data_IF_437629659867
#
_entry.id   IF_437629659867
#
_cell.length_a   1.000
_cell.length_b   1.000
_cell.length_c   1.000
_cell.angle_alpha   90.00
_cell.angle_beta   90.00
_cell.angle_gamma   90.00
#
_symmetry.space_group_name_H-M   'P 1'
#
loop_
_entity.id
_entity.type
_entity.pdbx_description
1 polymer ?
#
# COMPACT_ATOMS: atom_id res chain seq x y z
N UNK A 1 3.89 -9.29 -3.53
CA UNK A 1 3.66 -8.70 -2.32
C UNK A 1 2.94 -7.00 -2.48
N UNK A 2 3.16 -6.14 -3.30
CA UNK A 2 2.28 -4.73 -3.25
C UNK A 2 1.07 -5.04 -3.96
N UNK A 3 1.24 -5.99 -5.11
CA UNK A 3 0.25 -6.09 -5.80
C UNK A 3 -0.63 -6.90 -5.14
N UNK A 4 -0.47 -7.75 -4.86
CA UNK A 4 -1.49 -8.25 -4.08
C UNK A 4 -2.19 -7.67 -2.51
N UNK A 5 -1.46 -6.72 -2.00
CA UNK A 5 -2.43 -5.18 -1.45
C UNK A 5 -2.86 -4.56 -2.21
N UNK A 6 -2.75 -4.33 -3.23
CA UNK A 6 -3.30 -3.21 -4.11
C UNK A 6 -4.70 -4.08 -4.68
N UNK A 7 -4.85 -5.19 -4.94
CA UNK A 7 -6.11 -6.04 -5.46
C UNK A 7 -6.78 -5.75 -3.91
N UNK A 8 -6.33 -6.47 -2.90
CA UNK A 8 -7.26 -6.35 -0.82
C UNK A 8 -7.49 -4.68 -0.99
N UNK A 9 -7.32 -4.07 -1.45
CA UNK A 9 -7.57 -2.74 -0.93
C UNK A 9 -8.07 -2.04 -2.41
N UNK A 10 -8.57 -2.54 -3.60
CA UNK A 10 -9.95 -2.76 -4.54
C UNK A 10 -10.61 -3.12 -4.37
N UNK A 11 -10.58 -4.45 -3.51
CA UNK A 11 -12.17 -4.95 -3.18
C UNK A 11 -12.89 -3.74 -2.46
N UNK A 12 -12.57 -3.12 -1.78
CA UNK A 12 -12.81 -1.88 -0.85
C UNK A 12 -13.68 -0.45 -1.53
N UNK A 13 -13.41 -0.62 -2.79
CA UNK A 13 -13.94 0.39 -3.64
C UNK A 13 -15.53 0.91 -3.04
N UNK A 14 -16.31 0.07 -2.98
CA UNK A 14 -17.31 0.60 -2.55
C UNK A 14 -17.90 1.16 -1.24
N UNK A 15 -17.03 0.46 -0.72
CA UNK A 15 -16.94 1.38 0.76
C UNK A 15 -16.43 2.79 0.57
N UNK A 16 -15.43 3.06 0.22
CA UNK A 16 -14.56 4.14 0.02
C UNK A 16 -15.58 5.10 -1.11
N UNK A 17 -16.30 4.95 -1.77
CA UNK A 17 -16.94 5.85 -2.96
C UNK A 17 -18.32 5.81 -1.65
N UNK A 18 -18.88 5.51 -1.57
CA UNK A 18 -20.07 5.61 -0.06
C UNK A 18 -19.32 6.55 1.09
N UNK A 19 -18.21 6.37 0.96
CA UNK A 19 -17.20 7.26 1.74
C UNK A 19 -16.76 8.56 1.61
N UNK A 20 -16.87 9.00 0.48
CA UNK A 20 -16.04 9.78 -0.82
C UNK A 20 -14.58 9.74 -0.70
N UNK A 21 -14.24 8.72 0.02
CA UNK A 21 -12.76 8.16 -0.37
C UNK A 21 -12.32 7.84 -1.44
N UNK A 22 -10.67 8.01 -1.69
CA UNK A 22 -10.06 8.22 -2.88
C UNK A 22 -8.85 7.21 -3.03
N UNK A 23 -8.73 5.95 -3.55
CA UNK A 23 -7.65 5.46 -3.34
C UNK A 23 -6.53 5.75 -4.28
N UNK A 24 -4.88 6.01 -3.62
CA UNK A 24 -4.09 6.07 -4.35
C UNK A 24 -2.84 5.29 -3.62
N UNK A 25 -1.92 5.24 -5.03
CA UNK A 25 -0.44 4.77 -4.67
C UNK A 25 0.35 5.27 -5.15
N UNK A 26 1.38 5.63 -4.00
CA UNK A 26 2.77 6.06 -4.77
C UNK A 26 4.05 5.21 -4.93
N UNK A 27 4.47 5.57 -6.40
CA UNK A 27 5.91 4.29 -6.15
C UNK A 27 6.80 5.46 -6.36
N UNK A 28 8.20 4.81 -5.93
CA UNK A 28 9.57 5.65 -6.40
C UNK A 28 10.07 5.63 -7.52
N UNK A 29 9.83 4.18 -8.28
CA UNK A 29 10.35 3.72 -9.63
C UNK A 29 9.86 3.97 -10.69
N UNK A 30 9.61 4.42 -11.82
CA UNK A 30 9.29 4.44 -13.30
C UNK A 30 9.54 3.13 -13.09
N UNK A 31 10.23 1.75 -13.10
CA UNK A 31 9.97 0.65 -13.76
C UNK A 31 9.14 -0.21 -12.94
N UNK A 32 8.02 -1.18 -13.41
CA UNK A 32 7.58 -1.78 -12.70
C UNK A 32 6.05 -0.64 -12.09
N UNK A 33 5.91 0.30 -12.43
CA UNK A 33 4.55 1.48 -11.99
C UNK A 33 3.18 0.89 -13.35
N UNK A 34 3.86 0.80 -14.31
CA UNK A 34 2.53 0.37 -15.37
C UNK A 34 2.15 -0.42 -14.91
N UNK A 35 2.91 -1.87 -14.97
CA UNK A 35 2.64 -2.92 -14.42
C UNK A 35 2.04 -3.29 -13.00
N UNK A 36 1.77 -2.36 -11.99
CA UNK A 36 1.31 -2.46 -10.76
C UNK A 36 0.02 -1.50 -10.82
N UNK A 37 -0.44 -0.62 -11.98
CA UNK A 37 -1.68 -0.04 -12.28
C UNK A 37 -2.60 -0.88 -12.40
N UNK A 38 -2.88 -2.15 -12.79
CA UNK A 38 -4.01 -3.04 -13.43
C UNK A 38 -4.21 -3.80 -12.01
N UNK A 39 -3.43 -3.87 -10.90
CA UNK A 39 -3.70 -4.55 -9.27
C UNK A 39 -4.34 -3.38 -8.60
N UNK A 40 -4.19 -2.16 -8.78
CA UNK A 40 -4.74 -1.38 -8.15
C UNK A 40 -5.96 -0.81 -9.10
N UNK A 41 -7.30 -1.15 -9.12
CA UNK A 41 -8.22 -0.46 -9.61
C UNK A 41 -9.62 0.49 -8.94
N UNK A 42 -9.74 1.45 -10.00
CA UNK A 42 -10.46 2.63 -9.63
C UNK A 42 -9.26 3.22 -8.72
N UNK A 43 -8.36 3.14 -8.07
CA UNK A 43 -7.13 4.02 -7.90
C UNK A 43 -6.37 4.73 -8.30
N UNK A 44 -5.63 5.41 -8.68
CA UNK A 44 -4.36 6.30 -9.32
C UNK A 44 -3.21 5.76 -8.82
N UNK A 45 -2.40 5.89 -9.84
CA UNK A 45 -0.69 5.87 -9.41
C UNK A 45 0.08 7.08 -9.12
N UNK A 46 0.69 7.41 -8.74
CA UNK A 46 1.18 8.78 -8.43
C UNK A 46 3.16 8.39 -8.45
N UNK A 47 3.78 9.08 -9.34
CA UNK A 47 5.28 8.68 -9.41
C UNK A 47 5.84 9.52 -8.06
N UNK A 48 6.99 9.19 -7.19
CA UNK A 48 7.60 9.89 -6.92
C UNK A 48 9.16 9.85 -6.51
N UNK A 49 9.90 9.97 -7.64
CA UNK A 49 11.20 9.57 -8.35
C UNK A 49 11.79 10.42 -6.82
N UNK A 50 11.80 11.62 -6.16
CA UNK A 50 12.73 12.11 -5.18
C UNK A 50 12.35 11.59 -3.57
N UNK A 51 11.47 10.70 -3.38
CA UNK A 51 11.28 9.76 -2.75
C UNK A 51 10.54 10.82 -1.51
N UNK A 52 9.84 11.84 -1.74
CA UNK A 52 9.13 12.90 -0.85
C UNK A 52 8.55 12.48 0.08
N UNK A 53 7.57 11.27 -0.60
CA UNK A 53 6.58 10.80 0.30
C UNK A 53 6.32 9.86 1.34
N UNK A 54 8.04 9.00 0.94
CA UNK A 54 8.52 8.27 2.11
C UNK A 54 8.96 8.93 3.15
N UNK A 55 8.62 10.26 3.20
CA UNK A 55 9.58 10.50 4.87
C UNK A 55 10.82 11.04 4.78
N UNK A 56 11.05 12.50 5.76
CA UNK A 56 12.45 12.33 5.79
C UNK A 56 13.22 11.77 6.10
N UNK A 57 12.57 10.45 7.01
CA UNK A 57 13.81 8.86 6.86
C UNK A 57 12.99 8.04 6.59
N UNK A 58 13.48 7.55 5.38
CA UNK A 58 13.27 6.83 4.92
C UNK A 58 13.71 5.34 5.57
N UNK A 59 12.75 4.50 5.78
CA UNK A 59 12.60 2.80 5.71
C UNK A 59 13.27 1.91 5.11
N UNK A 60 14.53 1.57 5.53
CA UNK A 60 15.41 0.06 4.43
C UNK A 60 15.59 -0.78 5.13
N UNK A 61 15.35 -1.88 4.44
CA UNK A 61 15.72 -3.37 5.25
C UNK A 61 17.23 -4.08 4.78
N UNK A 62 17.67 -4.00 5.26
CA UNK A 62 19.37 -4.84 4.98
C UNK A 62 18.32 -6.37 4.50
N UNK A 63 19.97 -6.78 3.51
CA UNK A 63 19.99 -7.53 2.45
C UNK A 63 19.79 -8.96 3.46
N UNK A 64 19.54 -8.82 4.38
CA UNK A 64 19.69 -10.12 5.07
C UNK A 64 17.87 -10.31 5.74
N UNK A 65 17.87 -9.00 6.46
CA UNK A 65 16.13 -8.58 6.22
C UNK A 65 14.80 -8.90 5.35
N UNK A 66 15.06 -9.07 4.16
CA UNK A 66 14.98 -9.81 2.95
C UNK A 66 14.52 -11.01 2.61
N UNK A 67 15.33 -11.46 3.48
CA UNK A 67 14.95 -13.19 3.50
C UNK A 67 14.60 -13.75 4.78
N UNK A 68 14.09 -13.01 5.45
CA UNK A 68 13.38 -13.48 6.49
C UNK A 68 11.93 -14.50 6.32
N UNK A 69 12.09 -15.34 7.48
CA UNK A 69 11.05 -16.18 7.05
C UNK A 69 9.32 -15.90 6.85
N UNK A 70 9.49 -14.81 7.15
CA UNK A 70 7.74 -13.89 7.10
C UNK A 70 7.81 -13.52 5.90
N UNK A 71 8.75 -12.69 5.14
CA UNK A 71 8.99 -12.35 3.95
C UNK A 71 8.61 -13.58 3.22
N UNK A 72 9.50 -14.53 3.28
CA UNK A 72 9.58 -15.67 2.74
C UNK A 72 8.17 -15.97 2.55
N UNK A 73 7.56 -16.56 3.40
CA UNK A 73 6.12 -17.21 4.07
C UNK A 73 5.50 -16.31 2.63
N UNK A 74 4.96 -15.21 2.97
CA UNK A 74 4.19 -14.17 2.49
C UNK A 74 4.60 -13.94 0.51
N UNK A 75 5.82 -14.13 0.57
CA UNK A 75 6.11 -14.49 -1.25
C UNK A 75 5.61 -15.69 -1.78
N UNK A 76 6.19 -16.75 -0.97
CA UNK A 76 5.64 -17.78 -1.63
C UNK A 76 3.62 -18.31 -1.49
N UNK A 77 2.61 -17.37 -0.07
CA UNK A 77 1.90 -17.76 -0.30
C UNK A 77 1.31 -16.64 -1.54
N UNK A 78 2.06 -15.46 -1.93
CA UNK A 78 1.40 -14.36 -3.00
C UNK A 78 1.19 -15.07 -4.71
N UNK A 79 2.68 -15.90 -4.28
CA UNK A 79 3.08 -16.71 -5.73
C UNK A 79 1.93 -17.75 -6.27
N UNK A 80 1.50 -18.67 -5.06
CA UNK A 80 0.72 -19.50 -4.87
C UNK A 80 -0.97 -19.30 -5.27
N UNK A 81 -1.43 -17.80 -4.83
CA UNK A 81 -2.34 -17.27 -5.13
C UNK A 81 -2.19 -16.40 -6.66
N UNK A 82 -1.62 -16.57 -7.33
CA UNK A 82 -1.47 -15.99 -8.98
C UNK A 82 -0.92 -14.15 -8.88
N UNK A 83 -0.45 -14.13 -7.54
CA UNK A 83 0.43 -12.98 -7.70
C UNK A 83 1.76 -12.73 -7.37
N UNK A 84 2.80 -13.73 -8.32
CA UNK A 84 4.21 -13.60 -8.36
C UNK A 84 4.40 -12.08 -7.46
N UNK A 85 5.74 -12.27 -7.07
CA UNK A 85 6.38 -11.05 -6.51
C UNK A 85 7.54 -10.45 -7.87
N UNK A 86 7.49 -9.25 -8.26
CA UNK A 86 8.51 -8.87 -8.98
C UNK A 86 10.07 -8.88 -8.54
N UNK A 87 10.81 -9.65 -8.87
CA UNK A 87 12.12 -9.13 -8.03
C UNK A 87 13.20 -7.96 -9.05
N UNK A 88 12.34 -7.41 -10.12
CA UNK A 88 13.06 -6.52 -10.60
C UNK A 88 12.66 -5.32 -9.87
N UNK A 89 13.53 -4.51 -9.74
CA UNK A 89 13.07 -2.93 -8.98
C UNK A 89 14.06 -2.87 -7.57
N UNK A 90 13.76 -2.10 -7.31
CA UNK A 90 14.68 -1.97 -5.89
C UNK A 90 13.56 -2.08 -4.37
N UNK A 91 13.78 -3.64 -3.95
CA UNK A 91 12.46 -4.37 -3.05
C UNK A 91 13.26 -4.24 -1.38
N UNK A 92 13.84 -3.11 -1.46
CA UNK A 92 14.31 -2.98 0.29
C UNK A 92 14.00 -1.57 0.88
N UNK A 93 13.17 -0.98 0.44
CA UNK A 93 12.39 0.52 1.00
C UNK A 93 11.06 0.04 1.23
N UNK A 94 10.59 0.04 2.58
CA UNK A 94 9.45 -0.25 3.28
C UNK A 94 8.48 0.72 2.55
N UNK A 95 7.37 0.63 2.61
CA UNK A 95 6.19 1.39 2.34
C UNK A 95 5.10 1.15 3.55
N UNK A 96 4.23 1.55 2.97
CA UNK A 96 2.84 1.77 3.91
C UNK A 96 1.74 2.01 3.60
N UNK A 97 0.58 2.20 4.40
CA UNK A 97 -0.63 2.34 3.99
C UNK A 97 -1.24 3.42 5.02
N UNK A 98 -2.05 4.70 4.31
CA UNK A 98 -2.49 5.57 5.15
C UNK A 98 -3.84 5.56 4.58
N UNK A 99 -5.12 6.06 5.84
CA UNK A 99 -6.17 6.15 5.69
C UNK A 99 -6.51 8.04 6.45
N UNK A 100 -6.62 8.50 5.59
CA UNK A 100 -6.66 10.18 5.93
C UNK A 100 -7.84 10.42 5.79
N UNK A 101 -8.51 11.29 6.47
CA UNK A 101 -9.92 12.66 6.42
C UNK A 101 -9.51 13.21 6.29
N UNK A 102 -10.02 14.33 5.72
CA UNK A 102 -10.50 15.83 5.23
C UNK A 102 -10.54 16.36 5.93
N UNK A 103 -9.63 17.72 5.93
CA UNK A 103 -9.12 19.00 7.30
C UNK A 103 -8.51 18.22 8.13
N UNK A 104 -9.47 18.38 9.07
CA UNK A 104 -8.53 18.65 10.49
C UNK A 104 -8.43 16.95 10.93
N UNK A 105 -8.92 16.47 10.45
CA UNK A 105 -9.56 14.54 10.52
C UNK A 105 -8.19 14.33 10.68
N UNK A 106 -6.97 14.66 9.69
CA UNK A 106 -5.72 13.80 10.14
C UNK A 106 -5.93 12.44 9.09
N UNK A 107 -4.73 11.78 9.94
CA UNK A 107 -4.28 10.09 9.58
C UNK A 107 -5.83 9.64 10.49
N UNK A 108 -5.93 8.83 10.30
CA UNK A 108 -7.32 7.91 10.62
C UNK A 108 -6.86 6.73 11.12
N UNK A 109 -6.22 5.71 10.21
CA UNK A 109 -5.38 4.66 10.32
C UNK A 109 -3.97 5.00 9.34
N UNK A 110 -2.89 3.85 10.11
CA UNK A 110 -1.54 3.65 9.12
C UNK A 110 -1.15 2.78 9.42
N UNK A 111 -0.77 1.88 8.65
CA UNK A 111 0.48 0.63 8.81
C UNK A 111 1.66 1.27 8.17
N UNK A 112 2.83 0.64 8.97
CA UNK A 112 4.15 0.99 8.29
C UNK A 112 4.36 -0.73 8.38
N UNK A 113 4.87 -1.08 6.35
CA UNK A 113 5.00 -2.27 6.58
C UNK A 113 6.75 -2.54 6.97
N UNK A 114 6.16 -3.58 7.95
CA UNK A 114 7.61 -4.13 8.37
C UNK A 114 7.43 -5.84 8.28
N UNK A 115 8.20 -7.09 8.06
CA UNK A 115 8.96 -6.50 7.39
C UNK A 115 8.62 -6.35 5.72
N UNK A 116 9.26 -7.07 4.77
CA UNK A 116 8.80 -6.40 3.42
C UNK A 116 7.77 -7.60 3.23
N UNK A 117 6.92 -6.71 2.45
CA UNK A 117 5.03 -7.67 1.83
C UNK A 117 4.43 -7.89 2.89
N UNK A 118 4.27 -7.31 4.84
CA UNK A 118 3.53 -7.44 5.37
C UNK A 118 2.65 -5.76 4.78
N UNK A 119 1.01 -6.63 4.95
CA UNK A 119 0.19 -5.88 4.29
C UNK A 119 -0.63 -5.50 5.54
N UNK A 120 -1.41 -4.09 5.38
CA UNK A 120 -2.34 -4.01 6.63
C UNK A 120 -3.35 -4.82 6.01
N UNK A 121 -4.28 -4.66 7.48
CA UNK A 121 -5.03 -5.59 7.77
C UNK A 121 -6.00 -4.94 7.11
N UNK A 122 -6.99 -5.65 6.10
CA UNK A 122 -8.33 -5.29 5.06
C UNK A 122 -9.67 -4.84 5.99
N UNK A 123 -9.30 -5.50 7.13
CA UNK A 123 -10.85 -5.11 7.93
C UNK A 123 -10.63 -3.84 8.32
N UNK A 124 -9.36 -3.34 9.38
CA UNK A 124 -9.26 -2.69 10.14
C UNK A 124 -9.00 -1.15 8.94
N UNK A 125 -8.52 -1.57 8.07
CA UNK A 125 -8.79 -0.39 6.31
C UNK A 125 -10.27 -0.04 6.22
N UNK A 126 -11.09 -1.31 6.28
CA UNK A 126 -12.58 -0.79 6.28
C UNK A 126 -12.78 0.05 7.35
N UNK A 127 -13.19 -0.57 8.35
CA UNK A 127 -13.11 0.20 9.74
C UNK A 127 -12.70 1.82 9.62
N UNK A 128 -11.49 1.86 9.07
CA UNK A 128 -10.97 3.36 9.17
C UNK A 128 -11.14 4.05 8.26
N UNK A 129 -12.17 3.46 6.29
CA UNK A 129 -12.91 4.20 5.76
C UNK A 129 -13.92 4.77 6.58
N UNK A 130 -14.47 3.62 7.04
CA UNK A 130 -16.19 4.31 7.83
C UNK A 130 -15.89 5.10 8.88
N UNK A 131 -14.54 5.52 9.54
CA UNK A 131 -14.53 6.61 10.28
C UNK A 131 -14.23 7.80 10.03
N UNK A 132 -13.99 8.28 8.56
CA UNK A 132 -14.21 9.40 7.66
C UNK A 132 -15.29 9.41 7.81
N UNK A 133 -15.28 11.09 8.13
CA UNK A 133 -16.46 11.84 8.30
C UNK A 133 -15.99 13.68 7.39
N UNK A 134 -16.97 13.57 6.32
CA UNK A 134 -16.63 14.56 5.78
C UNK A 134 -17.54 16.32 6.60
N UNK A 135 -16.72 17.08 6.76
CA UNK A 135 -17.66 18.67 7.50
C UNK A 135 -18.92 18.51 6.74
N UNK A 136 -19.93 18.79 7.58
CA UNK A 136 -20.98 19.33 6.59
C UNK A 136 -20.72 20.26 6.40
N UNK A 137 -20.97 20.81 5.02
CA UNK A 137 -21.12 21.96 4.05
C UNK A 137 -22.09 23.04 5.05
#
# INVERSE_FOLDING_TARGET
>A
MCRAEAQGLSTLLPEMEARGVRLHAVVHQRFGASEFKPFLQGGEVYLDLERKFYGPQERWMNIPGIFNFESLAIAIKDSLNGTPGNLEGEGRLLGGLFVIGPGEQGIIFQHHEYPIGNRADIERVREAIQKVNHPTQ
#
